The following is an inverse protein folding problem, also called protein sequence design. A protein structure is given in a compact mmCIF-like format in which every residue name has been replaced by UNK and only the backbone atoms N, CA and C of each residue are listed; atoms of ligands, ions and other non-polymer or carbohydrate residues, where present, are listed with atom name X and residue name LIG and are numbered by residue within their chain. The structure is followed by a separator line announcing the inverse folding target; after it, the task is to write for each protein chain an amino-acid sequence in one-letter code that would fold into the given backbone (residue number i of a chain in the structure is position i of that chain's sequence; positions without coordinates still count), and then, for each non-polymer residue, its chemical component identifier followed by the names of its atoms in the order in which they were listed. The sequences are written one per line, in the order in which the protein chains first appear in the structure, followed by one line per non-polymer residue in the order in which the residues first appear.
data_IF_183068526007
#
_entry.id   IF_183068526007
#
_cell.length_a   1.000
_cell.length_b   1.000
_cell.length_c   1.000
_cell.angle_alpha   90.00
_cell.angle_beta   90.00
_cell.angle_gamma   90.00
#
_symmetry.space_group_name_H-M   'P 1'
#
loop_
_entity.id
_entity.type
_entity.pdbx_description
1 polymer ?
#
# COMPACT_ATOMS: atom_id res chain seq x y z
N UNK A 1 50.06 7.98 -20.42
CA UNK A 1 49.54 7.32 -21.83
C UNK A 1 50.23 5.71 -21.56
N UNK A 2 48.54 5.51 -20.85
CA UNK A 2 48.55 4.23 -20.75
C UNK A 2 47.16 3.71 -20.36
N UNK A 3 46.03 4.41 -20.74
CA UNK A 3 45.00 4.10 -20.41
C UNK A 3 43.61 4.21 -21.18
N UNK A 4 44.04 4.13 -22.57
CA UNK A 4 42.95 4.58 -23.50
C UNK A 4 43.21 2.80 -24.39
N UNK A 5 43.51 1.83 -24.14
CA UNK A 5 43.70 0.50 -24.68
C UNK A 5 42.88 -0.57 -23.68
N UNK A 6 41.72 0.21 -22.26
CA UNK A 6 41.21 -1.09 -21.94
C UNK A 6 39.36 -0.92 -22.36
N UNK A 7 39.43 0.35 -22.96
CA UNK A 7 37.50 0.69 -23.51
C UNK A 7 37.14 -0.35 -24.45
N UNK A 8 38.41 -0.77 -25.47
CA UNK A 8 37.50 -1.16 -27.19
C UNK A 8 37.98 -3.14 -26.73
N UNK A 9 38.57 -3.45 -25.56
CA UNK A 9 38.51 -4.84 -26.08
C UNK A 9 37.12 -5.26 -25.27
N UNK A 10 35.68 -4.45 -24.32
CA UNK A 10 34.63 -4.87 -23.81
C UNK A 10 33.87 -4.60 -25.02
N UNK A 11 33.59 -4.17 -26.39
CA UNK A 11 33.53 -3.82 -27.85
C UNK A 11 33.24 -4.72 -28.46
N UNK A 12 34.12 -6.01 -28.32
CA UNK A 12 34.28 -7.36 -29.39
C UNK A 12 33.10 -8.51 -28.89
N UNK A 13 32.53 -8.28 -27.73
CA UNK A 13 31.70 -9.66 -27.27
C UNK A 13 30.07 -9.42 -27.12
N UNK A 14 29.81 -8.43 -28.01
CA UNK A 14 28.17 -7.70 -28.21
C UNK A 14 27.94 -7.96 -29.43
N UNK A 15 28.97 -8.31 -30.49
CA UNK A 15 28.39 -8.13 -31.92
C UNK A 15 28.06 -9.40 -31.89
N UNK A 16 26.93 -10.33 -31.83
CA UNK A 16 25.97 -11.33 -32.49
C UNK A 16 26.04 -11.10 -34.01
N UNK A 17 26.95 -11.53 -34.54
CA UNK A 17 26.53 -11.30 -35.90
C UNK A 17 25.21 -11.68 -36.31
N UNK A 18 24.97 -10.74 -37.06
CA UNK A 18 23.03 -10.38 -37.64
C UNK A 18 22.50 -11.45 -37.86
N UNK A 19 22.12 -12.89 -36.99
CA UNK A 19 21.26 -13.69 -37.38
C UNK A 19 20.55 -13.28 -38.39
N UNK A 20 21.00 -13.66 -39.92
CA UNK A 20 19.86 -14.42 -40.96
C UNK A 20 18.44 -14.40 -40.08
N UNK A 21 17.12 -13.25 -40.44
CA UNK A 21 16.26 -13.35 -39.93
C UNK A 21 15.43 -15.04 -40.29
N UNK A 22 14.51 -15.05 -39.07
CA UNK A 22 13.84 -17.37 -39.02
C UNK A 22 13.51 -17.15 -40.84
N UNK A 23 13.61 -18.26 -41.63
CA UNK A 23 13.45 -18.42 -42.49
C UNK A 23 12.36 -19.66 -42.14
N UNK A 24 11.69 -19.97 -43.66
CA UNK A 24 10.74 -21.13 -43.54
C UNK A 24 11.25 -22.46 -43.07
N UNK A 25 12.45 -22.81 -43.19
CA UNK A 25 13.32 -23.56 -42.85
C UNK A 25 13.32 -23.47 -41.23
N UNK A 26 13.47 -22.56 -40.26
CA UNK A 26 13.41 -22.32 -38.78
C UNK A 26 12.30 -22.50 -38.32
N UNK A 27 10.89 -22.41 -39.28
CA UNK A 27 9.84 -23.02 -38.76
C UNK A 27 9.77 -24.28 -38.95
N UNK A 28 10.45 -24.82 -40.01
CA UNK A 28 10.26 -26.33 -40.28
C UNK A 28 11.09 -26.75 -39.32
N UNK A 29 12.22 -26.64 -38.70
CA UNK A 29 12.47 -27.00 -37.31
C UNK A 29 12.04 -27.62 -36.27
N UNK A 30 11.02 -26.50 -35.80
CA UNK A 30 9.93 -27.11 -34.79
C UNK A 30 9.29 -28.15 -35.04
N UNK A 31 8.93 -29.26 -35.74
CA UNK A 31 8.33 -30.52 -36.24
C UNK A 31 9.54 -31.16 -35.40
N UNK A 32 10.46 -30.84 -36.25
CA UNK A 32 12.41 -31.73 -35.33
C UNK A 32 12.86 -31.60 -34.24
N UNK A 33 12.61 -32.64 -33.75
CA UNK A 33 12.71 -32.54 -31.60
C UNK A 33 14.26 -32.39 -31.55
N UNK A 34 15.02 -32.72 -31.80
CA UNK A 34 16.75 -32.26 -31.90
C UNK A 34 16.62 -30.46 -32.13
N UNK A 35 15.98 -30.24 -33.47
CA UNK A 35 16.32 -28.37 -33.53
C UNK A 35 15.45 -27.48 -33.09
N UNK A 36 14.29 -28.18 -32.27
CA UNK A 36 13.16 -27.37 -31.97
C UNK A 36 13.26 -26.15 -31.07
N UNK A 37 14.11 -26.51 -29.97
CA UNK A 37 14.72 -25.62 -29.23
C UNK A 37 15.56 -24.39 -29.70
N UNK A 38 16.32 -24.53 -30.55
CA UNK A 38 17.30 -23.70 -31.18
C UNK A 38 16.14 -22.92 -32.43
N UNK A 39 15.31 -23.42 -32.77
CA UNK A 39 13.89 -22.84 -33.91
C UNK A 39 13.59 -21.76 -33.13
N UNK A 40 13.10 -22.47 -31.77
CA UNK A 40 12.15 -21.45 -30.50
C UNK A 40 12.77 -20.62 -30.26
N UNK A 41 14.53 -20.71 -30.12
CA UNK A 41 15.00 -19.00 -29.42
C UNK A 41 15.54 -18.10 -30.42
N UNK A 42 15.50 -19.10 -31.89
CA UNK A 42 15.58 -17.91 -32.80
C UNK A 42 14.60 -16.89 -33.34
N UNK A 43 13.63 -18.03 -33.13
CA UNK A 43 12.01 -17.10 -33.58
C UNK A 43 11.82 -15.74 -32.62
N UNK A 44 12.08 -16.38 -31.05
CA UNK A 44 11.95 -15.67 -29.70
C UNK A 44 12.88 -13.99 -30.34
N UNK A 45 14.57 -14.57 -30.20
CA UNK A 45 15.10 -13.41 -30.21
C UNK A 45 14.89 -12.39 -31.51
N UNK A 46 14.59 -12.92 -32.70
CA UNK A 46 14.01 -11.91 -33.62
C UNK A 46 12.53 -11.24 -33.38
N UNK A 47 11.80 -11.78 -32.71
CA UNK A 47 10.75 -11.12 -32.47
C UNK A 47 10.87 -10.05 -31.43
N UNK A 48 11.80 -10.05 -30.51
CA UNK A 48 12.77 -9.08 -29.92
C UNK A 48 12.85 -7.98 -30.12
N UNK A 49 13.67 -7.91 -31.44
CA UNK A 49 14.05 -7.17 -32.56
C UNK A 49 12.99 -6.16 -32.63
N UNK A 50 11.83 -6.56 -33.05
CA UNK A 50 10.78 -5.42 -33.12
C UNK A 50 10.31 -4.35 -32.03
N UNK A 51 11.00 -3.50 -31.72
CA UNK A 51 10.34 -2.58 -30.44
C UNK A 51 9.17 -1.12 -30.90
N UNK A 52 8.56 -1.41 -32.05
CA UNK A 52 7.89 -0.28 -32.62
C UNK A 52 6.88 -0.95 -33.34
N UNK A 53 5.29 -0.92 -33.77
CA UNK A 53 4.35 -1.06 -34.37
C UNK A 53 4.98 -0.62 -35.80
N UNK A 54 5.13 -1.65 -36.52
CA UNK A 54 5.73 -1.86 -38.22
C UNK A 54 5.12 -2.57 -39.19
N UNK A 55 5.28 -2.15 -40.55
CA UNK A 55 4.08 -3.30 -41.79
C UNK A 55 5.10 -4.52 -41.36
N UNK A 56 6.47 -4.86 -40.86
CA UNK A 56 7.48 -5.60 -41.34
C UNK A 56 7.42 -6.56 -39.76
N UNK A 57 7.14 -5.79 -38.48
CA UNK A 57 6.44 -6.36 -37.29
C UNK A 57 5.52 -7.13 -37.80
N UNK A 58 4.41 -6.70 -38.35
CA UNK A 58 2.93 -7.19 -38.20
C UNK A 58 3.20 -8.37 -39.20
N UNK A 59 4.45 -8.47 -40.53
CA UNK A 59 4.51 -9.28 -41.20
C UNK A 59 4.65 -10.78 -40.72
N UNK A 60 5.91 -10.28 -39.66
CA UNK A 60 6.21 -11.17 -38.97
C UNK A 60 5.36 -12.12 -38.04
N UNK A 61 4.85 -11.69 -37.14
CA UNK A 61 3.76 -11.89 -35.96
C UNK A 61 2.42 -12.40 -36.43
N UNK A 62 2.33 -12.06 -37.83
CA UNK A 62 1.20 -13.09 -38.58
C UNK A 62 1.60 -13.98 -39.21
N UNK A 63 3.26 -14.53 -39.10
CA UNK A 63 3.54 -15.86 -39.99
C UNK A 63 4.10 -16.93 -38.46
N UNK A 64 4.31 -16.20 -37.27
CA UNK A 64 4.00 -16.73 -35.90
C UNK A 64 3.13 -16.77 -35.70
N UNK A 65 1.74 -16.08 -35.85
CA UNK A 65 0.40 -16.79 -35.56
C UNK A 65 -0.09 -18.14 -36.26
N UNK A 66 0.64 -17.67 -37.67
CA UNK A 66 0.28 -18.95 -38.48
C UNK A 66 0.74 -20.52 -37.58
N UNK A 67 1.82 -20.14 -37.53
CA UNK A 67 2.61 -21.60 -37.43
C UNK A 67 1.92 -21.49 -35.44
N UNK A 68 1.47 -21.03 -34.69
CA UNK A 68 0.79 -21.54 -33.70
C UNK A 68 -0.20 -22.59 -33.85
N UNK A 69 -1.16 -22.17 -35.03
CA UNK A 69 -2.15 -22.72 -35.53
C UNK A 69 -2.19 -24.25 -36.00
N UNK A 70 -1.24 -23.89 -36.81
CA UNK A 70 -0.50 -25.40 -37.69
C UNK A 70 0.58 -26.39 -36.42
N UNK A 71 1.08 -25.76 -35.84
CA UNK A 71 1.78 -26.62 -35.08
C UNK A 71 0.55 -27.54 -33.96
N UNK A 72 1.08 -28.92 -34.48
CA UNK A 72 0.39 -30.19 -33.95
C UNK A 72 1.24 -30.23 -32.35
N UNK A 73 1.72 -29.84 -31.90
CA UNK A 73 2.61 -29.80 -30.65
C UNK A 73 2.17 -29.01 -29.83
N UNK A 74 1.60 -29.44 -28.39
CA UNK A 74 1.37 -28.32 -27.85
C UNK A 74 2.76 -27.43 -27.02
N UNK A 75 3.63 -28.11 -26.91
CA UNK A 75 5.06 -26.93 -26.08
C UNK A 75 5.47 -26.11 -27.28
N UNK A 76 5.37 -26.75 -28.91
CA UNK A 76 5.44 -25.60 -29.67
C UNK A 76 4.55 -24.41 -29.57
N UNK A 77 3.17 -24.84 -29.49
CA UNK A 77 2.15 -24.18 -29.30
C UNK A 77 1.89 -22.83 -28.12
N UNK A 78 2.50 -23.55 -27.13
CA UNK A 78 2.79 -22.66 -25.61
C UNK A 78 4.12 -21.44 -26.43
N UNK A 79 4.81 -22.20 -26.61
CA UNK A 79 6.43 -21.10 -26.64
C UNK A 79 6.32 -20.15 -28.08
N UNK A 80 5.31 -20.41 -28.92
CA UNK A 80 5.14 -19.50 -29.65
C UNK A 80 3.88 -18.19 -29.77
N UNK A 81 3.10 -19.01 -28.55
CA UNK A 81 2.28 -18.11 -27.87
C UNK A 81 2.68 -17.30 -26.66
N UNK A 82 3.91 -17.27 -26.49
CA UNK A 82 4.52 -16.91 -25.91
C UNK A 82 5.39 -15.38 -26.79
N UNK A 83 5.78 -15.99 -27.84
CA UNK A 83 6.59 -15.08 -28.87
C UNK A 83 5.23 -14.12 -29.19
N UNK A 84 4.34 -14.49 -29.11
CA UNK A 84 3.16 -13.10 -29.56
C UNK A 84 2.68 -12.28 -28.87
N UNK A 85 3.11 -12.52 -27.38
CA UNK A 85 3.03 -11.64 -26.52
C UNK A 85 4.34 -10.39 -26.86
N UNK A 86 4.89 -10.76 -26.96
CA UNK A 86 6.16 -9.80 -27.86
C UNK A 86 5.61 -8.87 -29.16
N UNK A 87 4.39 -8.82 -29.69
CA UNK A 87 3.83 -8.17 -30.56
C UNK A 87 3.58 -6.69 -30.20
N UNK A 88 4.05 -5.46 -30.74
CA UNK A 88 3.78 -4.39 -30.44
C UNK A 88 2.79 -3.77 -30.45
N UNK A 89 1.84 -4.92 -31.68
CA UNK A 89 0.71 -4.35 -31.51
C UNK A 89 -0.85 -5.22 -30.72
N UNK A 90 0.16 -6.27 -29.59
CA UNK A 90 -0.59 -7.03 -29.24
C UNK A 90 -1.77 -6.13 -27.95
N UNK A 91 -2.26 -6.48 -27.65
CA UNK A 91 -3.65 -5.35 -26.88
C UNK A 91 -3.45 -6.59 -25.50
N UNK A 92 -2.57 -6.28 -24.19
CA UNK A 92 -2.84 -7.05 -23.34
C UNK A 92 -4.57 -7.55 -22.84
N UNK A 93 -4.79 -8.68 -22.75
CA UNK A 93 -6.10 -9.26 -22.54
C UNK A 93 -5.62 -9.28 -20.93
N UNK A 94 -6.55 -8.26 -20.77
CA UNK A 94 -6.71 -7.82 -18.97
C UNK A 94 -6.75 -9.19 -18.49
N UNK A 95 -6.24 -10.16 -17.57
CA UNK A 95 -6.23 -11.38 -16.39
C UNK A 95 -7.71 -11.10 -15.97
N UNK A 96 -8.24 -10.15 -15.66
CA UNK A 96 -9.50 -10.21 -14.88
C UNK A 96 -10.94 -9.79 -16.22
N UNK A 97 -11.56 -11.06 -16.06
CA UNK A 97 -12.80 -11.12 -17.07
C UNK A 97 -13.71 -9.57 -16.94
N UNK A 98 -13.91 -9.29 -17.99
CA UNK A 98 -14.46 -7.76 -17.92
C UNK A 98 -16.44 -8.50 -18.03
N UNK A 99 -16.47 -9.16 -17.30
CA UNK A 99 -18.07 -9.88 -17.01
C UNK A 99 -18.44 -8.71 -15.82
N UNK A 100 -19.07 -7.61 -16.10
CA UNK A 100 -19.96 -6.81 -14.97
C UNK A 100 -20.05 -7.34 -13.85
N UNK A 101 -19.23 -6.77 -12.84
CA UNK A 101 -19.72 -7.63 -11.40
C UNK A 101 -21.08 -7.82 -10.93
N UNK A 102 -21.16 -8.65 -11.03
CA UNK A 102 -22.54 -9.05 -10.22
C UNK A 102 -23.60 -8.38 -9.45
N UNK A 103 -24.39 -7.47 -10.27
CA UNK A 103 -25.24 -6.46 -9.88
C UNK A 103 -26.06 -7.26 -9.09
N UNK A 104 -26.31 -7.19 -7.45
CA UNK A 104 -27.37 -7.38 -6.68
C UNK A 104 -28.20 -6.72 -6.59
N UNK A 105 -29.54 -7.05 -5.99
CA UNK A 105 -30.33 -5.88 -5.93
C UNK A 105 -30.32 -4.84 -4.33
N UNK A 106 -30.03 -3.62 -4.41
CA UNK A 106 -29.92 -2.60 -3.56
C UNK A 106 -30.39 -3.08 -2.23
N UNK A 107 -29.90 -3.02 -1.32
CA UNK A 107 -30.42 -3.58 0.11
C UNK A 107 -31.93 -2.80 0.62
N UNK A 108 -33.36 -3.08 0.65
CA UNK A 108 -34.33 -2.66 0.87
C UNK A 108 -34.45 -2.10 1.66
N UNK A 109 -34.99 -0.77 2.00
CA UNK A 109 -34.89 -0.33 3.60
C UNK A 109 -34.51 0.88 3.80
N UNK A 110 -35.44 1.86 4.71
CA UNK A 110 -35.50 2.91 5.01
C UNK A 110 -34.45 3.25 6.34
N UNK A 111 -34.05 2.35 7.10
CA UNK A 111 -33.39 2.60 8.42
C UNK A 111 -31.85 3.07 8.14
N UNK A 112 -31.45 4.10 9.00
CA UNK A 112 -30.03 4.13 9.02
C UNK A 112 -29.02 3.16 8.41
N UNK A 113 -29.55 2.06 9.15
CA UNK A 113 -28.46 0.63 8.96
C UNK A 113 -28.21 0.67 7.00
N UNK A 114 -29.28 0.33 6.51
CA UNK A 114 -29.32 -0.09 5.39
C UNK A 114 -29.41 0.95 4.59
N UNK A 115 -29.67 2.17 4.86
CA UNK A 115 -28.79 3.40 4.31
C UNK A 115 -27.35 3.70 4.65
N UNK A 116 -26.52 3.09 4.99
CA UNK A 116 -25.07 3.09 5.51
C UNK A 116 -24.49 1.75 4.90
N UNK A 117 -25.14 0.65 4.39
CA UNK A 117 -25.10 -0.53 3.73
C UNK A 117 -25.46 -0.15 2.41
N UNK A 118 -26.29 0.46 1.80
CA UNK A 118 -26.27 1.01 0.84
C UNK A 118 -24.81 2.10 0.17
N UNK A 119 -24.70 2.74 1.33
CA UNK A 119 -24.07 3.29 0.59
C UNK A 119 -22.68 2.93 0.71
N UNK A 120 -22.26 1.86 1.31
CA UNK A 120 -20.72 1.28 1.33
C UNK A 120 -21.03 0.74 0.23
N UNK A 121 -21.71 0.17 -0.55
CA UNK A 121 -21.63 -0.84 -1.72
C UNK A 121 -21.86 -0.26 -2.69
N UNK A 122 -22.32 1.14 -2.64
CA UNK A 122 -22.03 2.34 -3.62
C UNK A 122 -20.92 2.79 -4.27
N UNK A 123 -20.03 2.83 -2.83
CA UNK A 123 -18.48 3.21 -3.01
C UNK A 123 -17.62 2.18 -2.94
N UNK A 124 -18.04 1.02 -2.59
CA UNK A 124 -17.00 -0.22 -3.12
C UNK A 124 -17.29 -0.10 -5.08
N UNK A 125 -18.47 0.05 -5.57
CA UNK A 125 -19.15 -0.18 -7.13
C UNK A 125 -18.33 1.24 -7.69
N UNK A 126 -17.90 1.97 -6.73
CA UNK A 126 -17.09 3.33 -7.43
C UNK A 126 -18.12 3.88 -8.11
N UNK A 127 -19.38 4.33 -7.90
CA UNK A 127 -20.63 4.84 -8.07
C UNK A 127 -20.55 6.59 -8.25
N UNK A 128 -21.36 7.34 -8.83
CA UNK A 128 -21.21 8.85 -8.68
C UNK A 128 -21.78 9.18 -6.98
N UNK A 129 -21.14 10.08 -6.67
CA UNK A 129 -20.98 11.15 -4.85
C UNK A 129 -23.03 10.93 -5.47
N UNK A 130 -23.79 11.56 -6.46
CA UNK A 130 -25.07 11.98 -7.03
C UNK A 130 -26.28 10.70 -6.60
N UNK A 131 -25.37 9.71 -6.48
CA UNK A 131 -25.99 8.79 -6.19
C UNK A 131 -26.54 8.38 -4.57
N UNK A 132 -25.20 8.83 -3.88
CA UNK A 132 -25.29 8.62 -2.54
C UNK A 132 -26.53 9.04 -1.19
N UNK A 133 -27.09 7.91 -0.78
CA UNK A 133 -28.55 7.56 0.06
C UNK A 133 -27.79 8.45 1.24
N UNK A 134 -26.88 9.04 1.74
CA UNK A 134 -26.95 9.78 2.41
C UNK A 134 -25.75 10.85 2.36
N UNK A 135 -26.22 12.41 2.89
CA UNK A 135 -25.07 13.19 2.52
C UNK A 135 -24.16 13.52 3.45
N UNK A 136 -23.17 13.85 3.48
CA UNK A 136 -22.37 14.16 4.35
C UNK A 136 -22.07 14.64 6.06
N UNK A 137 -23.51 15.83 6.12
CA UNK A 137 -24.03 16.03 7.45
C UNK A 137 -25.24 15.03 7.97
N UNK A 138 -25.83 13.79 7.49
CA UNK A 138 -26.06 12.86 7.91
C UNK A 138 -25.51 12.17 8.23
N UNK A 139 -24.39 11.78 7.54
CA UNK A 139 -23.23 10.77 8.13
C UNK A 139 -22.42 11.13 9.86
N UNK A 140 -22.51 12.50 9.43
CA UNK A 140 -21.74 13.30 10.66
C UNK A 140 -22.56 13.16 11.74
N UNK A 141 -24.05 13.09 11.83
CA UNK A 141 -24.65 12.88 13.07
C UNK A 141 -25.11 11.45 13.47
N UNK A 142 -24.98 10.48 12.00
CA UNK A 142 -24.56 9.14 12.61
C UNK A 142 -23.04 8.47 12.80
N UNK A 143 -22.40 9.44 12.33
CA UNK A 143 -21.05 9.10 13.21
C UNK A 143 -21.22 9.48 14.69
N UNK A 144 -22.05 10.05 15.49
CA UNK A 144 -22.15 10.74 16.59
C UNK A 144 -23.18 9.66 17.60
N UNK A 145 -23.83 8.89 16.81
CA UNK A 145 -25.13 7.93 17.46
C UNK A 145 -23.91 7.26 18.67
N UNK A 146 -24.77 6.55 19.60
CA UNK A 146 -24.45 6.02 21.02
C UNK A 146 -24.14 5.02 20.29
N UNK A 147 -24.57 4.04 19.51
CA UNK A 147 -24.24 2.68 19.04
C UNK A 147 -23.43 2.94 18.52
N UNK A 148 -22.32 1.98 19.13
CA UNK A 148 -21.16 2.25 18.23
C UNK A 148 -21.02 1.32 16.83
N UNK A 149 -21.38 0.21 16.85
CA UNK A 149 -21.21 -0.04 15.40
C UNK A 149 -21.94 0.44 14.24
N UNK A 150 -22.73 1.46 14.69
CA UNK A 150 -23.61 2.58 13.84
C UNK A 150 -22.53 3.80 13.31
N UNK A 151 -22.18 4.15 14.62
CA UNK A 151 -21.56 5.15 14.66
C UNK A 151 -20.00 4.85 14.03
N UNK A 152 -19.17 3.56 13.97
CA UNK A 152 -18.29 3.01 13.35
C UNK A 152 -18.27 3.14 12.43
N UNK A 153 -19.60 2.73 12.09
CA UNK A 153 -19.78 2.33 10.22
C UNK A 153 -20.19 3.50 9.46
N UNK A 154 -20.63 4.46 10.34
CA UNK A 154 -20.49 5.92 9.84
C UNK A 154 -19.31 6.57 9.51
N UNK A 155 -18.45 6.47 10.29
CA UNK A 155 -17.35 7.24 10.68
C UNK A 155 -16.39 6.55 9.73
N UNK A 156 -15.89 5.03 9.33
CA UNK A 156 -15.54 4.57 7.95
C UNK A 156 -16.36 5.41 6.88
N UNK A 157 -17.59 5.26 6.47
CA UNK A 157 -17.82 5.90 5.12
C UNK A 157 -17.50 7.09 5.29
N UNK A 158 -17.92 7.93 6.12
CA UNK A 158 -17.70 9.23 6.29
C UNK A 158 -16.17 9.77 6.10
N UNK A 159 -14.78 8.98 6.27
CA UNK A 159 -13.14 9.01 6.37
C UNK A 159 -13.54 8.76 4.50
N UNK A 160 -14.11 8.18 3.69
CA UNK A 160 -13.98 7.41 2.62
C UNK A 160 -14.49 8.38 1.72
N UNK A 161 -15.58 9.34 2.16
CA UNK A 161 -15.89 10.50 1.56
C UNK A 161 -15.66 12.13 1.71
N UNK A 162 -15.19 11.75 2.81
CA UNK A 162 -14.63 13.51 3.24
C UNK A 162 -13.64 12.74 4.24
N UNK A 163 -12.71 12.85 4.73
CA UNK A 163 -11.38 12.54 5.30
C UNK A 163 -11.35 13.52 6.42
N UNK A 164 -11.76 15.14 5.94
CA UNK A 164 -11.61 16.06 6.67
C UNK A 164 -12.92 16.17 7.49
N UNK A 165 -13.86 15.56 7.20
CA UNK A 165 -15.18 15.87 8.46
C UNK A 165 -15.15 14.65 9.45
N UNK A 166 -14.43 13.52 8.86
CA UNK A 166 -14.26 12.33 9.82
C UNK A 166 -13.33 12.33 11.31
N UNK A 167 -11.94 12.97 10.22
CA UNK A 167 -10.88 13.33 11.72
C UNK A 167 -11.11 13.75 12.39
N UNK A 168 -11.28 14.71 12.86
CA UNK A 168 -12.56 15.08 14.45
C UNK A 168 -13.25 14.41 15.32
N UNK A 169 -13.67 13.44 14.37
CA UNK A 169 -15.20 12.42 15.12
C UNK A 169 -13.87 11.68 15.44
N UNK A 170 -13.55 11.54 14.58
CA UNK A 170 -12.80 9.98 15.05
C UNK A 170 -11.53 10.40 16.73
N UNK A 171 -10.75 11.49 16.55
CA UNK A 171 -10.21 11.60 17.65
C UNK A 171 -11.07 11.95 19.21
N UNK A 172 -12.47 12.90 18.61
CA UNK A 172 -13.10 13.29 19.83
C UNK A 172 -13.85 11.48 20.38
N UNK A 173 -14.05 10.61 19.49
CA UNK A 173 -14.10 9.25 20.04
C UNK A 173 -13.48 8.38 20.79
N UNK A 174 -12.24 8.54 19.97
CA UNK A 174 -10.82 7.82 20.65
C UNK A 174 -10.77 8.04 21.96
N UNK A 175 -11.08 9.08 22.68
CA UNK A 175 -11.11 9.83 23.84
C UNK A 175 -12.33 9.35 24.77
N UNK A 176 -13.78 9.48 24.12
CA UNK A 176 -14.72 8.73 24.98
C UNK A 176 -14.25 7.30 25.36
N UNK A 177 -14.07 6.48 24.24
CA UNK A 177 -13.60 5.18 24.59
C UNK A 177 -13.10 4.55 25.63
N UNK A 178 -13.46 3.12 26.10
CA UNK A 178 -13.06 2.43 27.37
C UNK A 178 -12.63 0.72 27.33
N UNK A 179 -13.47 0.59 26.06
CA UNK A 179 -13.74 -1.03 25.75
C UNK A 179 -12.32 -1.15 24.58
N UNK A 180 -11.94 -1.39 24.95
CA UNK A 180 -10.13 -1.85 24.15
C UNK A 180 -10.14 -2.49 22.54
N UNK A 181 -11.14 -3.78 22.44
CA UNK A 181 -11.74 -3.69 21.30
C UNK A 181 -12.19 -2.58 19.87
N UNK A 182 -12.95 -2.09 20.66
CA UNK A 182 -13.20 -0.54 20.62
C UNK A 182 -12.57 0.74 19.99
N UNK A 183 -11.76 0.80 21.15
CA UNK A 183 -10.46 1.94 20.98
C UNK A 183 -9.52 1.14 19.49
N UNK A 184 -8.95 0.07 19.53
CA UNK A 184 -8.15 -0.73 18.19
C UNK A 184 -9.14 -0.30 16.92
N UNK A 185 -10.63 -0.34 16.83
CA UNK A 185 -11.12 -0.29 15.47
C UNK A 185 -11.02 1.37 15.37
N UNK A 186 -10.53 2.48 15.95
CA UNK A 186 -10.72 3.51 15.85
C UNK A 186 -9.67 4.16 15.46
N UNK A 187 -8.42 3.41 16.81
CA UNK A 187 -6.88 3.49 16.36
C UNK A 187 -6.78 3.60 14.71
N UNK A 188 -7.07 2.27 14.00
CA UNK A 188 -7.15 1.59 13.01
C UNK A 188 -7.70 2.43 12.10
N UNK A 189 -9.07 3.68 12.17
CA UNK A 189 -9.62 4.28 11.32
C UNK A 189 -8.79 5.28 11.17
N UNK A 190 -8.27 5.89 12.32
CA UNK A 190 -7.17 6.97 12.56
C UNK A 190 -6.01 6.86 11.43
N UNK A 191 -5.44 5.77 11.54
CA UNK A 191 -4.41 5.41 10.99
C UNK A 191 -4.39 5.20 9.45
N UNK A 192 -6.16 5.18 9.27
CA UNK A 192 -6.69 5.08 7.52
C UNK A 192 -6.34 6.44 6.81
N UNK A 193 -6.58 7.48 7.76
CA UNK A 193 -6.72 8.97 7.35
C UNK A 193 -5.40 9.27 6.28
N UNK A 194 -5.47 10.29 5.81
CA UNK A 194 -4.52 10.96 5.06
C UNK A 194 -3.60 11.58 6.26
N UNK A 195 -2.10 11.64 5.99
CA UNK A 195 -1.21 11.63 6.76
C UNK A 195 -1.09 12.81 7.95
N UNK A 196 -1.86 14.32 6.60
CA UNK A 196 -1.54 15.81 6.49
C UNK A 196 -2.73 15.99 7.52
N UNK A 197 -4.11 15.05 7.45
CA UNK A 197 -5.17 15.51 7.96
C UNK A 197 -5.41 14.81 9.33
N UNK A 198 -4.44 13.53 9.80
CA UNK A 198 -4.27 12.93 11.24
C UNK A 198 -3.48 13.75 11.60
N UNK A 199 -2.24 14.43 11.40
CA UNK A 199 -1.78 15.25 12.09
C UNK A 199 -2.28 16.53 12.53
N UNK A 200 -3.02 17.03 11.34
CA UNK A 200 -3.70 18.46 11.44
C UNK A 200 -4.64 18.97 12.82
N UNK A 201 -5.55 17.41 13.10
CA UNK A 201 -6.16 17.33 14.17
C UNK A 201 -5.76 16.60 14.96
N UNK A 202 -4.32 16.24 15.46
CA UNK A 202 -4.17 15.75 16.57
C UNK A 202 -4.24 16.39 17.60
N UNK A 203 -4.76 15.75 18.73
CA UNK A 203 -4.37 16.95 20.18
C UNK A 203 -3.39 16.49 20.73
N UNK A 204 -2.35 17.65 21.23
CA UNK A 204 -1.34 17.18 21.93
C UNK A 204 -2.00 17.45 23.12
N UNK A 205 -2.67 17.87 23.76
CA UNK A 205 -3.39 17.54 25.31
C UNK A 205 -4.92 16.44 25.00
N UNK A 206 -4.30 14.82 24.81
CA UNK A 206 -5.68 14.17 25.00
C UNK A 206 -6.10 14.17 26.18
N UNK A 207 -7.77 14.23 26.02
CA UNK A 207 -8.20 13.83 27.15
C UNK A 207 -9.00 12.78 27.75
N UNK A 208 -8.90 11.83 27.00
CA UNK A 208 -8.96 10.47 27.28
C UNK A 208 -8.75 9.73 28.30
N UNK A 209 -9.52 8.96 29.06
CA UNK A 209 -9.43 8.44 30.85
C UNK A 209 -8.88 7.15 30.91
N UNK A 210 -9.40 6.39 29.71
CA UNK A 210 -8.78 5.18 30.05
C UNK A 210 -7.33 5.10 29.31
N UNK A 211 -7.02 3.87 29.70
CA UNK A 211 -5.81 3.68 29.63
C UNK A 211 -5.47 3.30 28.11
N UNK A 212 -6.43 2.36 27.19
CA UNK A 212 -5.93 1.67 26.33
C UNK A 212 -6.63 3.00 24.74
N UNK A 213 -7.27 4.05 25.76
CA UNK A 213 -7.37 5.21 24.85
C UNK A 213 -6.28 6.12 24.51
N UNK A 214 -5.99 6.18 25.28
CA UNK A 214 -4.46 7.02 25.74
C UNK A 214 -3.25 6.14 25.11
N UNK A 215 -3.20 4.72 25.27
CA UNK A 215 -1.97 4.27 24.37
C UNK A 215 -2.54 4.09 22.98
N UNK A 216 -3.14 4.04 22.41
CA UNK A 216 -3.46 4.50 21.08
C UNK A 216 -3.45 5.59 20.45
N UNK A 217 -3.86 6.61 21.09
CA UNK A 217 -3.25 7.90 20.75
C UNK A 217 -2.12 7.83 20.84
N UNK A 218 -0.94 7.48 21.79
CA UNK A 218 0.55 7.65 21.83
C UNK A 218 1.00 6.41 20.56
N UNK A 219 0.45 5.50 20.37
CA UNK A 219 0.72 4.41 18.71
C UNK A 219 0.71 5.50 17.71
N UNK A 220 -0.65 6.06 17.65
CA UNK A 220 -0.83 7.12 16.13
C UNK A 220 0.57 8.80 16.63
N UNK A 221 0.88 8.56 17.44
CA UNK A 221 1.53 9.64 17.67
C UNK A 221 2.88 9.22 16.95
N UNK A 222 3.54 7.75 17.58
CA UNK A 222 4.69 7.30 16.97
C UNK A 222 4.67 7.55 15.68
N UNK A 223 3.51 6.43 14.98
CA UNK A 223 3.61 6.70 13.09
C UNK A 223 3.36 7.11 12.75
N UNK A 224 3.14 8.70 13.26
CA UNK A 224 2.64 10.10 12.84
C UNK A 224 3.49 10.94 12.97
N UNK A 225 5.04 10.71 13.92
CA UNK A 225 6.25 11.64 14.09
C UNK A 225 6.56 12.74 12.99
N UNK A 226 7.19 11.53 11.77
CA UNK A 226 7.70 12.76 10.67
C UNK A 226 6.87 13.35 10.15
N UNK A 227 6.13 13.48 10.78
CA UNK A 227 5.15 14.76 10.08
C UNK A 227 4.22 16.19 11.18
N UNK A 228 5.32 15.52 12.72
CA UNK A 228 4.60 16.79 13.81
C UNK A 228 5.81 17.51 13.77
N UNK A 229 6.38 18.00 12.98
CA UNK A 229 7.34 19.53 12.70
C UNK A 229 7.17 19.94 14.51
N UNK A 230 6.43 20.85 13.81
CA UNK A 230 5.45 21.99 15.66
C UNK A 230 5.01 20.80 16.34
N UNK A 231 4.11 20.13 16.22
CA UNK A 231 3.49 19.33 16.84
C UNK A 231 4.12 18.23 17.89
N UNK A 232 5.25 17.69 18.05
CA UNK A 232 6.19 17.19 17.89
C UNK A 232 6.78 17.76 18.89
N UNK A 233 7.27 19.34 19.13
CA UNK A 233 7.98 19.45 20.07
C UNK A 233 6.94 19.92 21.16
N UNK A 234 6.06 20.25 20.72
CA UNK A 234 4.85 20.36 21.77
C UNK A 234 4.12 19.24 22.52
N UNK A 235 4.58 17.97 21.72
CA UNK A 235 4.19 16.60 22.43
C UNK A 235 5.57 16.41 23.52
N UNK A 236 6.80 16.48 23.34
CA UNK A 236 7.58 15.95 24.11
C UNK A 236 7.30 16.60 25.79
N UNK A 237 6.93 17.40 26.20
CA UNK A 237 6.47 17.87 27.58
C UNK A 237 5.26 16.98 28.21
N UNK A 238 4.41 16.53 27.24
CA UNK A 238 3.61 16.03 27.75
C UNK A 238 3.92 14.39 27.78
N UNK A 239 4.94 13.93 26.97
CA UNK A 239 5.41 12.72 27.03
C UNK A 239 6.43 12.08 28.09
N UNK A 240 7.28 13.00 28.29
CA UNK A 240 7.69 12.59 29.49
C UNK A 240 7.53 12.06 30.72
N UNK A 241 6.76 12.84 31.37
CA UNK A 241 5.98 11.99 32.87
C UNK A 241 5.43 10.78 32.11
N UNK A 242 5.04 10.33 31.13
CA UNK A 242 4.39 8.76 30.67
C UNK A 242 5.58 8.14 30.89
N UNK A 243 6.84 8.14 30.38
CA UNK A 243 8.22 6.60 30.33
C UNK A 243 8.64 6.63 31.89
N UNK A 244 7.76 7.53 32.79
CA UNK A 244 7.96 6.94 34.48
C UNK A 244 7.01 6.23 34.59
N UNK A 245 5.73 5.65 34.16
CA UNK A 245 5.10 4.97 34.34
C UNK A 245 4.98 3.83 35.05
N UNK A 246 3.97 2.63 34.88
CA UNK A 246 4.14 1.61 35.52
C UNK A 246 4.05 0.47 33.92
N UNK A 247 4.52 -0.67 34.09
CA UNK A 247 4.62 -1.43 33.07
C UNK A 247 3.26 -2.06 32.23
N UNK A 248 2.52 -1.09 31.79
CA UNK A 248 1.53 -0.79 30.85
C UNK A 248 1.61 -0.87 29.29
N UNK A 249 0.32 -0.94 28.37
CA UNK A 249 0.84 -0.63 26.89
C UNK A 249 0.57 1.12 26.45
N UNK A 250 0.60 2.43 27.77
CA UNK A 250 0.81 3.47 27.55
C UNK A 250 1.90 3.75 27.45
N UNK A 251 2.82 3.25 28.79
CA UNK A 251 4.47 3.40 29.19
C UNK A 251 4.90 2.98 27.90
N UNK A 252 4.19 1.82 27.71
CA UNK A 252 5.34 0.75 26.36
C UNK A 252 5.03 1.72 24.91
N UNK A 253 3.89 2.21 24.82
CA UNK A 253 3.87 3.21 23.41
C UNK A 253 4.70 4.34 23.60
N UNK A 254 4.76 4.92 25.01
CA UNK A 254 5.42 6.21 24.88
C UNK A 254 7.05 6.36 24.60
N UNK A 255 7.49 5.05 24.96
CA UNK A 255 8.82 4.70 24.90
C UNK A 255 9.67 4.40 23.47
N UNK A 256 8.47 3.35 22.61
CA UNK A 256 7.98 3.60 21.33
C UNK A 256 8.50 4.82 20.54
N UNK A 257 7.85 5.50 21.34
CA UNK A 257 7.59 7.04 20.64
C UNK A 257 9.15 7.85 20.40
N UNK A 258 9.62 7.71 21.23
CA UNK A 258 11.03 8.46 22.04
C UNK A 258 11.86 8.40 20.75
N UNK A 259 12.16 7.65 19.59
CA UNK A 259 13.20 7.82 19.01
C UNK A 259 12.75 8.67 17.32
N UNK A 260 11.52 8.85 17.22
CA UNK A 260 11.28 9.85 16.46
C UNK A 260 10.25 11.11 17.28
N UNK A 261 10.31 11.00 18.28
CA UNK A 261 9.99 12.67 18.61
C UNK A 261 11.33 13.17 19.11
N UNK A 262 12.62 12.60 20.17
CA UNK A 262 13.74 13.28 20.55
C UNK A 262 14.70 12.85 19.84
N UNK A 263 15.56 13.60 20.34
CA UNK A 263 16.93 14.00 19.85
C UNK A 263 18.30 13.51 20.69
N UNK A 264 19.27 13.23 20.10
CA UNK A 264 20.37 13.08 21.42
C UNK A 264 20.91 14.23 22.38
N UNK A 265 20.10 15.37 21.66
CA UNK A 265 20.06 16.51 22.78
C UNK A 265 19.37 16.19 24.50
N UNK A 266 18.43 15.64 24.12
CA UNK A 266 17.56 15.00 25.15
C UNK A 266 17.68 13.92 25.50
N UNK A 267 19.07 13.27 25.15
CA UNK A 267 19.21 11.87 26.35
C UNK A 267 19.04 11.84 27.36
N UNK A 268 19.43 13.45 28.37
CA UNK A 268 19.98 13.26 30.06
C UNK A 268 18.46 13.08 30.50
N UNK A 269 17.52 13.73 29.51
CA UNK A 269 16.17 13.80 30.09
C UNK A 269 15.81 12.50 30.51
N UNK A 270 15.94 11.59 29.06
CA UNK A 270 15.38 10.70 28.71
C UNK A 270 15.87 9.65 29.60
N UNK A 271 17.41 9.45 29.81
CA UNK A 271 17.81 8.50 31.22
C UNK A 271 17.66 8.09 32.22
N UNK A 272 17.21 9.67 33.01
CA UNK A 272 16.78 10.21 33.99
C UNK A 272 15.38 9.18 34.15
N UNK A 273 14.58 9.56 33.10
CA UNK A 273 13.39 9.02 33.14
C UNK A 273 13.06 7.49 33.08
N UNK A 274 14.44 6.51 32.48
CA UNK A 274 14.54 5.07 32.41
C UNK A 274 15.14 4.67 33.62
N UNK A 275 15.11 5.82 34.78
CA UNK A 275 15.45 4.44 36.11
C UNK A 275 14.29 4.26 36.48
N UNK A 276 14.86 3.10 37.50
CA UNK A 276 13.64 2.32 37.98
C UNK A 276 12.40 1.96 37.08
N UNK A 277 12.67 1.40 36.21
CA UNK A 277 11.81 0.74 35.62
C UNK A 277 11.95 -0.30 35.31
N UNK A 278 10.67 -1.29 35.71
CA UNK A 278 10.83 -2.62 35.33
C UNK A 278 11.44 -3.19 34.69
N UNK A 279 11.53 -4.39 35.08
CA UNK A 279 12.39 -5.48 34.21
C UNK A 279 12.01 -5.61 32.52
N UNK A 280 10.43 -5.76 32.95
CA UNK A 280 10.10 -5.69 31.23
C UNK A 280 10.11 -4.20 30.58
N UNK A 281 10.58 -3.47 31.25
CA UNK A 281 10.57 -2.02 30.55
C UNK A 281 11.87 -1.33 29.97
N UNK A 282 12.87 -1.98 30.99
CA UNK A 282 14.14 -1.58 30.70
C UNK A 282 14.57 -1.65 29.78
N UNK A 283 14.17 -3.33 28.69
CA UNK A 283 15.19 -3.35 27.46
C UNK A 283 14.14 -2.29 26.57
N UNK A 284 13.32 -2.26 26.47
CA UNK A 284 12.58 -1.13 26.16
C UNK A 284 13.10 0.19 26.06
N UNK A 285 13.05 0.83 26.73
CA UNK A 285 13.83 2.06 27.23
C UNK A 285 15.18 2.25 26.81
N UNK A 286 16.46 1.13 27.26
CA UNK A 286 17.34 0.90 26.53
C UNK A 286 17.34 1.25 24.64
N UNK A 287 16.56 0.25 23.94
CA UNK A 287 16.38 0.41 22.71
C UNK A 287 16.02 1.21 22.24
N UNK A 288 15.07 2.42 22.65
CA UNK A 288 14.95 3.88 22.27
C UNK A 288 15.41 4.63 22.37
N UNK A 289 16.76 4.38 23.63
CA UNK A 289 17.86 5.32 23.45
C UNK A 289 18.77 5.30 22.80
N UNK A 290 19.28 3.92 22.21
CA UNK A 290 19.81 3.53 21.70
C UNK A 290 19.89 4.07 19.77
N UNK A 291 18.27 4.27 19.24
CA UNK A 291 17.83 4.35 18.50
C UNK A 291 17.98 6.04 18.52
N UNK A 292 18.25 7.13 19.54
CA UNK A 292 18.11 8.36 19.03
C UNK A 292 18.80 8.63 17.79
N UNK A 293 18.01 9.53 16.78
CA UNK A 293 18.56 10.40 16.04
C UNK A 293 20.01 11.33 16.44
N UNK A 294 21.01 10.54 15.47
CA UNK A 294 22.19 11.44 15.67
C UNK A 294 21.44 13.04 15.63
N UNK A 295 22.31 13.70 15.92
CA UNK A 295 22.38 15.43 15.61
C UNK A 295 22.97 15.60 14.14
#
# INVERSE_FOLDING_TARGET
MKHLSLFLACAACLVGLAAEAPSDATFADLAVAEKRLAAQQAIFDHSRSFIMASPEAKAWFERVRVAVKSAENPEVQSALSQVLLLDPNYKPQSPINLKRAQEYDAPEGTTPETKLAHLERLLDLRRSSKEYPLTNDELIALAKNEDFATAQRANRLLRRISPSAAAPLLWERLAKLTQRSQVQEVEDEILRLPSTLATKYLPVEFAGTALASKAAWMRVVAVRANRLSKTGKALCPVLLPLLKGPANELTEAAWAAVPRLFSEADRAALTEASQGLSERLAPKAKAALDALPAK
#
